data_IF_260292974383
#
_entry.id   IF_260292974383
#
_cell.length_a   1.000
_cell.length_b   1.000
_cell.length_c   1.000
_cell.angle_alpha   90.00
_cell.angle_beta   90.00
_cell.angle_gamma   90.00
#
_symmetry.space_group_name_H-M   'P 1'
#
loop_
_entity.id
_entity.type
_entity.pdbx_description
1 polymer ?
#
# COMPACT_ATOMS: atom_id res chain seq x y z
N UNK A 1 -10.41 -4.20 -23.54
CA UNK A 1 -10.34 -4.26 -22.54
C UNK A 1 -10.62 -6.07 -21.66
N UNK A 2 -9.85 -7.04 -21.34
CA UNK A 2 -10.00 -8.02 -20.65
C UNK A 2 -10.16 -7.49 -19.49
N UNK A 3 -11.26 -7.05 -18.85
CA UNK A 3 -11.41 -6.84 -17.31
C UNK A 3 -11.67 -8.53 -16.64
N UNK A 4 -10.15 -8.25 -15.91
CA UNK A 4 -9.97 -9.47 -14.70
C UNK A 4 -10.87 -9.97 -13.77
N UNK A 5 -12.11 -10.05 -13.95
CA UNK A 5 -13.54 -10.59 -13.34
C UNK A 5 -12.45 -11.20 -12.17
N UNK A 6 -13.08 -11.46 -11.04
CA UNK A 6 -12.24 -12.05 -9.89
C UNK A 6 -13.05 -13.25 -9.02
N UNK A 7 -14.03 -13.44 -10.11
CA UNK A 7 -15.31 -14.63 -9.72
C UNK A 7 -14.54 -16.02 -9.70
N UNK A 8 -13.49 -16.44 -10.87
CA UNK A 8 -12.78 -17.64 -10.38
C UNK A 8 -11.86 -17.43 -9.95
N UNK A 9 -11.27 -16.36 -9.06
CA UNK A 9 -9.95 -16.19 -8.02
C UNK A 9 -10.66 -16.57 -6.84
N UNK A 10 -12.02 -15.76 -6.47
CA UNK A 10 -12.70 -15.74 -5.47
C UNK A 10 -13.36 -17.32 -4.62
N UNK A 11 -13.53 -18.11 -6.01
CA UNK A 11 -14.02 -18.86 -6.13
C UNK A 11 -13.16 -20.28 -5.37
N UNK A 12 -12.23 -20.28 -6.14
CA UNK A 12 -10.91 -20.85 -5.77
C UNK A 12 -10.25 -20.61 -4.52
N UNK A 13 -9.90 -19.31 -3.95
CA UNK A 13 -9.37 -19.13 -2.35
C UNK A 13 -10.73 -19.51 -1.65
N UNK A 14 -11.69 -19.80 -2.14
CA UNK A 14 -13.07 -19.92 -1.35
C UNK A 14 -12.96 -21.59 -1.31
N UNK A 15 -12.05 -22.57 -2.10
CA UNK A 15 -12.45 -23.86 -1.82
C UNK A 15 -14.10 -24.17 -2.56
N UNK A 16 -13.89 -23.50 -3.18
CA UNK A 16 -15.48 -23.94 -3.98
C UNK A 16 -15.94 -23.99 -5.52
N UNK A 17 -16.99 -25.47 -5.77
CA UNK A 17 -16.81 -25.67 -6.79
C UNK A 17 -17.79 -24.73 -8.02
N UNK A 18 -17.76 -24.86 -9.01
CA UNK A 18 -18.17 -23.82 -9.92
C UNK A 18 -20.19 -24.04 -9.42
N UNK A 19 -20.53 -25.57 -9.37
CA UNK A 19 -22.08 -25.96 -8.98
C UNK A 19 -22.00 -25.74 -7.73
N UNK A 20 -21.24 -25.41 -6.91
CA UNK A 20 -21.64 -25.25 -5.41
C UNK A 20 -21.54 -23.70 -5.19
N UNK A 21 -20.89 -22.45 -5.73
CA UNK A 21 -21.31 -21.14 -6.08
C UNK A 21 -22.71 -21.25 -6.69
N UNK A 22 -22.52 -21.73 -7.50
CA UNK A 22 -23.87 -21.38 -8.44
C UNK A 22 -25.33 -22.02 -7.62
N UNK A 23 -25.04 -22.86 -6.97
CA UNK A 23 -26.50 -23.55 -6.07
C UNK A 23 -26.49 -21.84 -4.90
N UNK A 24 -25.35 -21.75 -4.04
CA UNK A 24 -25.63 -20.85 -3.13
C UNK A 24 -26.20 -19.54 -3.57
N UNK A 25 -25.77 -18.90 -4.84
CA UNK A 25 -26.35 -17.58 -5.16
C UNK A 25 -27.58 -18.06 -5.87
N UNK A 26 -28.06 -19.00 -6.03
CA UNK A 26 -29.06 -19.20 -6.94
C UNK A 26 -29.20 -19.01 -8.55
N UNK A 27 -27.86 -19.33 -9.13
CA UNK A 27 -27.42 -19.18 -10.77
C UNK A 27 -27.00 -20.49 -11.47
N UNK A 28 -27.26 -20.48 -12.79
CA UNK A 28 -27.01 -21.99 -13.27
C UNK A 28 -25.14 -22.05 -13.09
N UNK A 29 -25.04 -23.28 -12.94
CA UNK A 29 -23.51 -23.49 -13.13
C UNK A 29 -23.07 -23.43 -14.58
N UNK A 30 -23.83 -23.59 -15.31
CA UNK A 30 -23.04 -22.30 -17.07
C UNK A 30 -23.32 -21.09 -16.93
N UNK A 31 -23.64 -20.11 -16.37
CA UNK A 31 -23.91 -18.65 -16.03
C UNK A 31 -22.19 -18.40 -15.11
N UNK A 32 -22.06 -19.56 -14.37
CA UNK A 32 -20.62 -19.16 -13.35
C UNK A 32 -19.77 -19.38 -14.19
N UNK A 33 -19.90 -20.28 -15.27
CA UNK A 33 -18.74 -20.51 -16.39
C UNK A 33 -18.42 -19.14 -17.50
N UNK A 34 -19.54 -19.23 -17.38
CA UNK A 34 -19.57 -18.02 -18.87
C UNK A 34 -19.35 -16.71 -18.23
N UNK A 35 -19.28 -16.51 -17.04
CA UNK A 35 -18.31 -15.22 -16.63
C UNK A 35 -17.39 -15.66 -15.56
N UNK A 36 -16.93 -16.89 -15.77
CA UNK A 36 -15.36 -17.37 -14.98
C UNK A 36 -14.45 -17.45 -16.23
N UNK A 37 -14.73 -17.42 -17.65
CA UNK A 37 -13.89 -18.21 -18.43
C UNK A 37 -14.46 -17.71 -19.95
N UNK A 38 -16.05 -16.72 -20.34
CA UNK A 38 -16.17 -16.86 -21.55
C UNK A 38 -16.05 -15.13 -21.54
N UNK A 39 -15.41 -14.44 -20.67
CA UNK A 39 -15.63 -12.64 -20.39
C UNK A 39 -17.31 -12.28 -20.55
N UNK A 40 -17.82 -12.75 -19.84
CA UNK A 40 -19.37 -11.90 -19.89
C UNK A 40 -19.72 -11.50 -18.60
N UNK A 41 -19.83 -10.57 -18.99
CA UNK A 41 -20.03 -9.49 -17.21
C UNK A 41 -21.30 -9.88 -16.32
N UNK A 42 -21.47 -9.82 -15.20
CA UNK A 42 -22.79 -10.00 -14.71
C UNK A 42 -23.16 -8.71 -14.77
N UNK A 43 -24.93 -8.39 -14.22
CA UNK A 43 -25.23 -7.47 -14.30
C UNK A 43 -25.33 -7.26 -12.84
N UNK A 44 -25.78 -6.19 -12.16
CA UNK A 44 -25.63 -5.76 -11.18
C UNK A 44 -26.00 -6.40 -9.44
N UNK A 45 -27.37 -6.86 -10.11
CA UNK A 45 -28.06 -7.82 -8.95
C UNK A 45 -27.35 -9.30 -8.70
N UNK A 46 -26.92 -9.54 -9.86
CA UNK A 46 -25.81 -10.77 -9.70
C UNK A 46 -24.34 -10.73 -8.90
N UNK A 47 -23.95 -9.36 -9.62
CA UNK A 47 -22.45 -9.11 -9.29
C UNK A 47 -22.82 -8.57 -7.21
N UNK A 48 -24.14 -8.02 -6.93
CA UNK A 48 -24.65 -7.42 -5.43
C UNK A 48 -24.36 -9.72 -4.99
N UNK A 49 -24.88 -11.01 -5.60
CA UNK A 49 -25.48 -11.89 -5.18
C UNK A 49 -23.99 -12.42 -4.67
N UNK A 50 -23.12 -11.67 -6.16
CA UNK A 50 -21.38 -12.61 -5.48
C UNK A 50 -20.53 -12.05 -4.68
N UNK A 51 -20.59 -10.79 -4.26
CA UNK A 51 -20.28 -9.88 -4.06
C UNK A 51 -20.53 -10.51 -2.12
N UNK A 52 -21.90 -10.23 -1.85
CA UNK A 52 -22.80 -10.97 -1.16
C UNK A 52 -21.60 -12.18 -0.33
N UNK A 53 -21.70 -13.40 -1.20
CA UNK A 53 -21.40 -14.71 -0.69
C UNK A 53 -19.91 -14.70 -0.49
N UNK A 54 -19.08 -14.21 -0.96
CA UNK A 54 -17.48 -13.79 -1.07
C UNK A 54 -17.70 -12.88 0.07
N UNK A 55 -18.43 -12.04 0.67
CA UNK A 55 -17.96 -10.85 1.78
C UNK A 55 -16.78 -10.45 1.64
N UNK A 56 -17.04 -9.69 -0.02
CA UNK A 56 -16.54 -8.75 -0.59
C UNK A 56 -16.94 -7.54 -1.20
N UNK A 57 -16.90 -6.11 -1.97
CA UNK A 57 -17.12 -5.62 -2.66
C UNK A 57 -17.39 -6.09 -3.92
N UNK A 58 -18.72 -4.92 -4.31
CA UNK A 58 -18.60 -5.25 -5.91
C UNK A 58 -17.39 -4.65 -6.71
N UNK A 59 -16.69 -4.01 -6.48
CA UNK A 59 -15.42 -3.48 -7.28
C UNK A 59 -14.50 -4.57 -7.26
N UNK A 60 -14.33 -5.03 -6.28
CA UNK A 60 -13.40 -5.93 -6.29
C UNK A 60 -13.73 -7.27 -7.24
N UNK A 61 -15.08 -8.08 -6.82
CA UNK A 61 -15.83 -8.90 -7.87
C UNK A 61 -15.14 -8.41 -9.56
N UNK A 62 -15.21 -6.92 -9.67
CA UNK A 62 -14.71 -6.63 -10.78
C UNK A 62 -13.50 -6.33 -11.61
N UNK A 63 -12.76 -6.65 -10.03
CA UNK A 63 -11.26 -6.69 -10.30
C UNK A 63 -10.59 -5.37 -10.03
N UNK A 64 -11.06 -4.50 -9.14
CA UNK A 64 -10.18 -3.73 -8.33
C UNK A 64 -9.90 -3.80 -7.05
N UNK A 65 -8.97 -3.82 -6.73
CA UNK A 65 -7.47 -3.88 -5.13
C UNK A 65 -9.05 -3.86 -4.11
N UNK A 66 -8.54 -4.37 -3.11
CA UNK A 66 -8.83 -4.67 -1.82
C UNK A 66 -7.96 -3.49 -0.86
N UNK A 67 -8.35 -3.23 0.16
CA UNK A 67 -7.13 -1.97 0.96
C UNK A 67 -6.39 -3.03 1.27
N UNK A 68 -6.54 -4.87 1.88
CA UNK A 68 -5.64 -5.58 2.35
C UNK A 68 -4.49 -5.48 0.95
N UNK A 69 -5.16 -5.56 -0.18
CA UNK A 69 -3.60 -5.76 -1.50
C UNK A 69 -2.94 -4.52 -1.79
N UNK A 70 -3.45 -3.41 -1.22
CA UNK A 70 -2.79 -1.76 -1.24
C UNK A 70 -1.50 -2.13 -0.42
N UNK A 71 -2.10 -2.53 0.90
CA UNK A 71 -1.27 -2.27 2.38
C UNK A 71 0.07 -3.58 1.48
N UNK A 72 -0.46 -4.26 1.31
CA UNK A 72 0.57 -5.60 0.81
C UNK A 72 1.73 -4.94 -0.31
N UNK A 73 0.99 -4.53 -1.05
CA UNK A 73 1.66 -3.79 -2.09
C UNK A 73 2.90 -2.94 -1.56
N UNK A 74 2.37 -1.57 -0.39
CA UNK A 74 3.27 -0.96 -0.01
C UNK A 74 4.39 -1.48 0.88
N UNK A 75 3.98 -2.34 1.57
CA UNK A 75 4.77 -3.36 2.33
C UNK A 75 5.75 -3.85 0.98
N UNK A 76 5.70 -4.64 0.16
CA UNK A 76 6.52 -5.13 -0.54
C UNK A 76 6.97 -4.37 -1.29
N UNK A 77 6.72 -3.18 -1.74
CA UNK A 77 7.49 -2.29 -2.47
C UNK A 77 8.73 -1.46 -1.15
N UNK A 78 8.22 -1.93 0.24
CA UNK A 78 8.81 -0.72 1.17
C UNK A 78 10.73 -2.03 1.70
N UNK A 79 10.08 -2.72 1.14
CA UNK A 79 11.12 -4.23 1.58
C UNK A 79 12.02 -4.58 0.50
N UNK A 80 11.40 -4.21 -1.05
CA UNK A 80 12.01 -4.43 -2.29
C UNK A 80 13.24 -4.00 -2.66
N UNK A 81 14.53 -4.68 -2.55
CA UNK A 81 15.63 -4.70 -2.77
C UNK A 81 15.27 -4.12 -4.64
N UNK A 82 16.21 -2.97 -4.96
CA UNK A 82 16.17 -2.69 -6.36
C UNK A 82 17.17 -3.05 -7.28
N UNK A 83 17.42 -4.42 -7.21
CA UNK A 83 18.56 -5.14 -8.17
C UNK A 83 17.79 -5.66 -8.90
N UNK A 84 16.56 -5.63 -9.69
CA UNK A 84 16.03 -6.34 -11.11
C UNK A 84 15.25 -5.43 -11.69
N UNK A 85 15.06 -4.34 -11.47
CA UNK A 85 13.41 -3.50 -12.08
C UNK A 85 14.61 -2.64 -12.83
N UNK A 86 13.72 -1.76 -14.07
CA UNK A 86 14.04 -0.43 -14.58
C UNK A 86 14.76 0.90 -13.70
N UNK A 87 15.14 1.56 -13.78
CA UNK A 87 15.88 2.52 -13.32
C UNK A 87 14.89 3.31 -12.50
N UNK A 88 14.03 4.23 -13.38
CA UNK A 88 12.78 4.74 -12.78
C UNK A 88 11.82 3.57 -11.59
N UNK A 89 11.49 2.44 -12.08
CA UNK A 89 10.70 2.10 -11.14
C UNK A 89 11.46 1.55 -9.74
N UNK A 90 12.63 1.59 -9.63
CA UNK A 90 13.67 1.20 -8.57
C UNK A 90 13.94 2.81 -7.71
N UNK A 91 13.80 3.78 -8.56
CA UNK A 91 13.67 5.28 -8.15
C UNK A 91 12.23 5.30 -7.44
N UNK A 92 10.94 4.56 -7.75
CA UNK A 92 10.05 4.94 -6.89
C UNK A 92 9.74 4.13 -5.46
N UNK A 93 10.26 2.89 -5.47
CA UNK A 93 10.63 2.04 -4.54
C UNK A 93 11.26 2.93 -3.76
N UNK A 94 12.23 2.95 -3.97
CA UNK A 94 13.17 3.77 -3.13
C UNK A 94 12.71 4.75 -2.24
N UNK A 95 11.82 5.68 -2.95
CA UNK A 95 10.97 6.74 -2.73
C UNK A 95 9.98 6.37 -1.56
N UNK A 96 9.45 5.18 -1.87
CA UNK A 96 8.35 4.52 -0.87
C UNK A 96 9.28 4.37 0.34
N UNK A 97 10.42 3.51 0.56
CA UNK A 97 10.72 2.92 1.24
C UNK A 97 11.13 4.78 2.35
N UNK A 98 12.01 5.27 1.46
CA UNK A 98 12.44 6.49 2.38
C UNK A 98 10.87 7.57 3.05
N UNK A 99 10.30 7.41 2.34
CA UNK A 99 8.80 8.04 2.90
C UNK A 99 8.14 6.92 3.89
N UNK A 100 8.26 6.08 3.84
CA UNK A 100 7.92 5.37 5.10
C UNK A 100 8.57 5.12 6.28
N UNK A 101 9.71 4.96 6.36
CA UNK A 101 10.86 5.72 7.10
C UNK A 101 10.68 7.24 7.71
N UNK A 102 10.51 7.97 7.22
CA UNK A 102 10.01 9.50 7.56
C UNK A 102 8.91 9.87 8.29
N UNK A 103 8.17 9.28 7.57
CA UNK A 103 7.03 8.95 8.52
C UNK A 103 6.52 8.44 9.52
N UNK A 104 6.87 7.09 9.72
CA UNK A 104 7.43 6.56 10.96
C UNK A 104 8.00 7.36 12.39
N UNK A 105 9.16 7.97 11.65
CA UNK A 105 10.11 8.66 12.26
C UNK A 105 9.16 10.20 13.10
N UNK A 106 8.07 10.58 12.25
CA UNK A 106 7.79 11.83 12.26
C UNK A 106 6.37 11.47 13.56
N UNK A 107 6.22 9.66 13.35
CA UNK A 107 5.11 9.13 14.48
C UNK A 107 5.60 9.13 15.84
N UNK A 108 7.00 9.16 16.14
CA UNK A 108 7.65 8.67 17.46
C UNK A 108 7.92 7.20 17.22
N UNK A 109 7.72 6.52 15.69
CA UNK A 109 7.45 5.40 16.07
C UNK A 109 8.96 4.60 15.69
N UNK A 110 9.65 5.53 15.49
CA UNK A 110 11.33 4.81 15.00
C UNK A 110 11.80 6.29 15.54
N UNK A 111 13.39 5.85 15.80
CA UNK A 111 14.53 6.87 16.20
C UNK A 111 15.13 7.76 14.83
N UNK A 112 15.39 9.58 14.96
CA UNK A 112 15.10 9.84 14.18
C UNK A 112 16.89 9.80 13.55
N UNK A 113 17.70 9.02 14.76
CA UNK A 113 18.90 8.96 14.98
C UNK A 113 19.64 7.32 14.16
N UNK A 114 18.87 6.78 13.74
CA UNK A 114 19.42 5.37 13.31
C UNK A 114 20.51 5.33 12.41
N UNK A 115 21.64 5.04 12.10
CA UNK A 115 22.47 5.12 11.81
C UNK A 115 22.36 3.66 9.71
N UNK A 116 21.03 3.95 9.61
CA UNK A 116 20.88 3.31 8.19
C UNK A 116 19.20 3.44 7.56
N UNK A 117 19.30 2.99 6.71
CA UNK A 117 17.81 2.56 6.07
C UNK A 117 16.98 1.92 6.16
N UNK A 118 16.01 1.60 5.44
CA UNK A 118 14.78 0.76 6.13
C UNK A 118 14.95 0.21 7.19
N UNK A 119 14.13 1.05 8.14
CA UNK A 119 14.26 0.94 9.58
C UNK A 119 13.65 0.38 10.13
N UNK A 120 12.40 0.02 9.74
CA UNK A 120 11.67 -0.92 10.05
C UNK A 120 12.50 -2.40 10.47
N UNK A 121 11.75 -2.78 11.18
CA UNK A 121 12.04 -4.33 12.15
C UNK A 121 11.32 -5.22 11.15
N UNK A 122 12.35 -6.29 11.58
CA UNK A 122 11.18 -7.62 10.36
C UNK A 122 10.09 -7.93 10.92
N UNK A 123 9.34 -7.67 12.38
CA UNK A 123 8.90 -7.72 13.32
C UNK A 123 7.40 -6.81 12.54
N UNK A 124 7.74 -5.33 12.64
CA UNK A 124 6.81 -4.88 11.89
C UNK A 124 6.75 -5.12 10.50
N UNK A 125 7.64 -5.01 9.93
CA UNK A 125 7.51 -5.47 8.69
C UNK A 125 6.05 -6.29 8.23
N UNK A 126 6.46 -7.65 9.19
CA UNK A 126 5.55 -8.77 9.05
C UNK A 126 4.22 -9.09 9.28
N UNK A 127 4.43 -7.62 10.25
CA UNK A 127 2.97 -7.32 10.86
C UNK A 127 1.88 -6.76 10.10
N UNK A 128 0.67 -7.09 9.65
CA UNK A 128 -0.39 -6.17 8.92
C UNK A 128 -0.95 -4.84 9.54
N UNK A 129 -0.72 -5.16 10.79
CA UNK A 129 -1.86 -4.50 11.76
C UNK A 129 -1.31 -3.12 11.62
N UNK A 130 0.29 -3.19 11.95
CA UNK A 130 1.25 -2.33 12.33
C UNK A 130 1.26 -1.24 10.48
N UNK A 131 0.49 -1.94 9.74
CA UNK A 131 0.47 -0.87 8.35
C UNK A 131 -0.59 -0.38 8.04
N UNK A 132 -1.73 -1.32 8.63
CA UNK A 132 -3.19 -0.82 8.48
C UNK A 132 -3.34 0.49 9.79
N UNK A 133 -2.66 0.37 10.72
CA UNK A 133 -2.90 1.61 11.82
C UNK A 133 -2.37 2.77 11.26
N UNK A 134 -0.85 2.46 10.99
CA UNK A 134 -0.29 3.42 10.37
C UNK A 134 0.09 4.03 8.94
N UNK A 135 -0.21 3.59 8.19
CA UNK A 135 -0.69 4.04 6.56
C UNK A 135 -2.46 3.96 6.57
N UNK A 136 -2.86 3.35 7.13
CA UNK A 136 -4.30 4.24 6.59
C UNK A 136 -4.90 5.19 5.94
N UNK A 137 -4.21 6.31 6.37
CA UNK A 137 -4.42 7.74 5.43
C UNK A 137 -4.12 7.68 4.19
N UNK A 138 -3.23 5.99 3.85
CA UNK A 138 -2.80 6.29 2.20
C UNK A 138 -4.24 6.37 1.24
N UNK A 139 -5.46 5.59 1.96
CA UNK A 139 -6.66 5.58 1.38
C UNK A 139 -7.78 6.41 1.21
N UNK A 140 -7.27 7.73 1.80
CA UNK A 140 -7.83 9.62 1.31
C UNK A 140 -7.33 9.67 0.11
N UNK A 141 -6.25 9.17 -0.13
CA UNK A 141 -5.69 9.51 -1.80
C UNK A 141 -6.74 9.36 -2.71
N UNK A 142 -7.24 10.48 -3.59
CA UNK A 142 -7.95 10.01 -5.16
C UNK A 142 -7.78 8.79 -5.89
N UNK A 143 -6.07 8.75 -5.78
CA UNK A 143 -5.29 7.86 -6.77
C UNK A 143 -5.60 6.36 -6.63
N UNK A 144 -5.62 6.17 -4.89
CA UNK A 144 -5.91 5.06 -4.07
C UNK A 144 -7.28 4.77 -3.94
N UNK A 145 -8.18 5.76 -3.69
CA UNK A 145 -9.44 5.42 -3.46
C UNK A 145 -9.92 4.97 -5.06
N UNK A 146 -9.58 5.51 -5.63
CA UNK A 146 -10.17 4.99 -7.68
C UNK A 146 -9.71 3.52 -7.00
N UNK A 147 -8.14 3.00 -7.12
CA UNK A 147 -7.70 1.61 -7.11
C UNK A 147 -8.89 0.60 -6.22
N UNK A 148 -9.42 1.08 -5.25
CA UNK A 148 -10.32 -0.03 -4.42
C UNK A 148 -11.94 0.40 -4.50
N UNK A 149 -12.28 1.56 -5.38
CA UNK A 149 -13.22 1.48 -5.36
C UNK A 149 -13.88 1.56 -7.36
N UNK A 150 -12.68 1.28 -7.85
CA UNK A 150 -13.19 1.17 -9.38
C UNK A 150 -12.53 0.40 -9.87
N UNK A 151 -12.89 -0.79 -11.04
CA UNK A 151 -12.13 -1.59 -11.48
C UNK A 151 -11.40 -1.25 -12.72
N UNK A 152 -9.89 -1.24 -12.52
CA UNK A 152 -9.32 0.04 -12.93
C UNK A 152 -8.12 -1.43 -13.98
N UNK A 153 -7.46 -1.28 -15.03
CA UNK A 153 -6.48 -2.04 -15.39
C UNK A 153 -4.97 -1.14 -15.19
N UNK A 154 -4.59 -1.17 -13.70
CA UNK A 154 -3.44 -0.32 -13.14
C UNK A 154 -2.97 -1.57 -13.45
N UNK A 155 -1.74 -1.45 -13.74
CA UNK A 155 0.18 -2.24 -13.27
C UNK A 155 0.49 -1.71 -12.33
N UNK A 156 1.14 -2.58 -11.74
CA UNK A 156 2.44 -2.50 -10.42
C UNK A 156 2.90 -1.04 -10.13
N UNK A 157 3.19 -0.02 -11.29
CA UNK A 157 3.43 0.77 -11.40
C UNK A 157 2.74 1.84 -11.27
N UNK A 158 1.53 1.93 -11.77
CA UNK A 158 0.38 2.85 -11.37
C UNK A 158 -0.12 2.63 -9.98
N UNK A 159 -0.05 1.66 -9.07
CA UNK A 159 -0.55 1.67 -7.88
C UNK A 159 0.88 1.91 -6.88
N UNK A 160 2.23 1.95 -7.08
CA UNK A 160 3.27 2.75 -6.67
C UNK A 160 3.34 4.25 -6.43
N UNK A 161 3.08 4.59 -7.80
CA UNK A 161 2.72 6.06 -8.15
C UNK A 161 1.74 6.76 -7.29
N UNK A 162 0.78 6.47 -6.66
CA UNK A 162 -0.67 6.26 -6.39
C UNK A 162 -0.05 6.34 -4.36
N UNK A 163 0.59 5.15 -4.12
CA UNK A 163 1.02 5.11 -3.22
C UNK A 163 2.48 6.25 -2.36
N UNK A 164 2.93 6.82 -3.76
CA UNK A 164 3.93 8.17 -3.39
C UNK A 164 3.80 8.98 -3.06
N UNK A 165 2.68 9.18 -4.37
CA UNK A 165 1.57 10.60 -3.66
C UNK A 165 0.83 10.40 -2.86
N UNK A 166 0.31 9.22 -2.14
CA UNK A 166 -0.30 9.63 -0.95
C UNK A 166 0.62 9.51 0.28
N UNK A 167 1.92 9.30 -0.06
CA UNK A 167 3.30 9.46 1.38
C UNK A 167 3.31 10.55 1.44
N UNK A 168 3.83 11.69 0.41
CA UNK A 168 4.05 12.67 0.45
C UNK A 168 3.43 13.42 0.36
N UNK A 169 1.73 13.31 0.21
CA UNK A 169 1.24 14.41 0.83
C UNK A 169 0.95 14.13 1.86
N UNK A 170 1.08 13.02 2.92
CA UNK A 170 1.12 12.97 4.04
C UNK A 170 2.62 13.33 4.43
N UNK A 171 3.06 13.35 4.22
CA UNK A 171 4.28 13.89 4.85
C UNK A 171 5.13 15.26 4.69
N UNK A 172 3.87 16.54 3.50
CA UNK A 172 4.19 17.27 3.93
C UNK A 172 2.98 18.07 4.58
N UNK A 173 2.25 17.36 5.05
CA UNK A 173 1.31 17.80 6.60
C UNK A 173 2.33 17.61 7.70
N UNK A 174 2.86 16.70 8.22
CA UNK A 174 3.34 16.75 9.16
C UNK A 174 4.84 17.70 9.10
N UNK A 175 5.51 17.41 8.28
CA UNK A 175 6.10 18.86 8.35
C UNK A 175 5.96 20.17 8.56
N UNK A 176 4.94 20.14 8.23
CA UNK A 176 3.96 21.69 8.96
C UNK A 176 3.50 21.41 10.24
N UNK A 177 3.23 20.17 10.85
CA UNK A 177 2.72 19.99 11.75
C UNK A 177 3.69 20.01 13.18
N UNK A 178 3.87 21.21 13.66
CA UNK A 178 4.51 22.09 14.50
C UNK A 178 4.04 21.23 16.55
N UNK A 179 2.67 20.93 16.08
CA UNK A 179 1.66 20.67 17.73
C UNK A 179 2.21 19.60 18.13
N UNK A 180 3.08 19.69 19.56
CA UNK A 180 3.81 18.43 20.35
C UNK A 180 2.39 17.96 20.81
N UNK A 181 2.45 16.75 21.59
CA UNK A 181 1.81 15.60 22.36
C UNK A 181 2.33 15.77 23.69
N UNK A 182 1.41 14.84 24.78
CA UNK A 182 1.50 14.71 25.66
C UNK A 182 1.34 12.75 25.90
N UNK A 183 2.67 12.54 26.16
CA UNK A 183 2.46 10.79 26.32
C UNK A 183 2.62 10.61 28.78
N UNK A 184 1.83 10.92 28.92
CA UNK A 184 1.64 10.42 30.61
C UNK A 184 2.20 12.25 30.38
N UNK A 185 3.41 12.10 31.23
CA UNK A 185 3.97 13.59 31.73
C UNK A 185 4.87 14.15 31.23
N UNK A 186 5.24 13.44 29.82
CA UNK A 186 6.30 14.33 29.42
C UNK A 186 5.67 14.84 28.03
N UNK A 187 6.32 15.63 27.37
CA UNK A 187 5.98 16.58 25.79
C UNK A 187 6.87 15.15 24.68
N UNK A 188 6.30 14.93 23.75
CA UNK A 188 7.14 13.87 22.88
C UNK A 188 6.68 15.28 21.53
N UNK A 189 8.05 15.35 20.98
CA UNK A 189 8.38 16.41 20.41
C UNK A 189 7.30 16.47 18.60
N UNK A 190 7.42 17.24 18.34
CA UNK A 190 6.33 17.83 17.52
C UNK A 190 6.54 16.81 15.68
N UNK A 191 5.82 16.33 14.83
CA UNK A 191 6.25 15.59 13.83
C UNK A 191 7.54 16.42 13.37
N UNK A 192 7.06 17.79 12.98
CA UNK A 192 7.92 18.97 12.44
C UNK A 192 9.25 18.76 13.25
N UNK A 193 9.48 18.60 13.96
CA UNK A 193 10.93 18.76 14.96
C UNK A 193 11.19 17.32 14.83
N UNK A 194 10.88 16.28 14.69
CA UNK A 194 11.64 14.96 14.46
C UNK A 194 12.08 14.93 12.82
N UNK A 195 11.38 15.18 12.17
CA UNK A 195 11.82 15.17 10.50
C UNK A 195 12.80 16.21 10.32
N UNK A 196 12.93 17.08 11.10
CA UNK A 196 13.80 18.15 10.95
C UNK A 196 15.01 17.12 11.86
N UNK A 197 15.20 16.92 12.78
CA UNK A 197 16.31 16.22 13.73
C UNK A 197 17.14 15.17 13.06
N UNK A 198 16.23 13.95 11.72
CA UNK A 198 16.33 12.97 10.67
C UNK A 198 17.11 13.65 10.11
N UNK A 199 16.54 15.37 9.30
CA UNK A 199 17.50 15.92 8.16
C UNK A 199 18.66 16.49 9.02
N UNK A 200 19.15 16.81 9.78
CA UNK A 200 20.18 17.51 10.18
C UNK A 200 21.00 15.78 10.49
N UNK A 201 20.92 15.06 11.29
CA UNK A 201 21.21 13.52 11.47
C UNK A 201 21.77 13.30 10.08
N UNK A 202 21.31 12.95 9.17
CA UNK A 202 21.49 12.75 7.73
C UNK A 202 22.65 13.50 7.44
N UNK A 203 22.49 14.69 7.46
CA UNK A 203 23.21 15.90 7.30
C UNK A 203 24.78 15.99 7.91
N UNK A 204 25.07 15.45 8.69
CA UNK A 204 25.99 15.04 9.51
C UNK A 204 26.72 13.65 9.17
N UNK A 205 26.21 12.98 8.58
CA UNK A 205 26.16 11.31 8.21
C UNK A 205 26.88 11.58 6.26
N UNK A 206 26.51 12.49 5.81
CA UNK A 206 26.37 12.64 4.54
C UNK A 206 28.32 13.24 4.14
N UNK A 207 29.13 12.23 3.66
CA UNK A 207 30.45 12.14 2.89
C UNK A 207 30.57 12.66 1.46
N UNK A 208 31.34 13.34 0.89
CA UNK A 208 31.64 13.07 -0.24
C UNK A 208 32.77 12.57 -0.60
N UNK A 209 33.27 11.49 -1.54
CA UNK A 209 34.34 11.03 -1.91
C UNK A 209 35.51 11.80 -2.46
N UNK A 210 36.31 11.31 -3.03
CA UNK A 210 37.23 12.10 -3.98
C UNK A 210 36.82 11.99 -5.18
N UNK A 211 35.66 11.72 -5.71
CA UNK A 211 35.39 11.92 -6.83
C UNK A 211 33.95 12.84 -6.91
N UNK A 212 33.43 13.01 -5.63
CA UNK A 212 32.45 14.32 -5.58
C UNK A 212 31.30 13.41 -5.50
N UNK A 213 31.31 12.42 -5.21
CA UNK A 213 30.21 11.13 -4.98
C UNK A 213 29.54 11.42 -3.98
N UNK A 214 28.31 11.48 -3.65
CA UNK A 214 27.83 12.00 -2.29
C UNK A 214 27.14 10.18 -1.17
N UNK A 215 27.98 10.42 -0.32
CA UNK A 215 27.49 8.69 0.28
C UNK A 215 27.05 8.58 1.77
N UNK A 216 26.34 7.96 2.19
CA UNK A 216 26.49 8.13 3.90
C UNK A 216 27.40 7.31 4.69
N UNK A 217 27.72 7.80 5.63
CA UNK A 217 28.64 6.74 6.42
C UNK A 217 27.94 6.18 7.48
N UNK A 218 27.27 5.29 7.51
CA UNK A 218 26.42 4.09 7.97
C UNK A 218 27.16 2.90 8.18
#
# INVERSE_FOLDING_TARGET
MNSKIRIKELRQLNKVSQGDLAKATGLTRQAISNYENKGRIPNKEILEKLANFFNVSVPYVLGAYSKKEILEVLKNSYISESKKTSLSYSEKIFEISFNVDLICIAKGLIPYDEPKFSLLSEKEINNIDFWKENFSFIFKSVAVKWLVTKPLDATKEDIVDALNDALSAELLKLEKDGRTQKDGKERVESPKELLKKRQDFINEHIFVDEDGEAFLDF
#
